data_IF_794415411501
#
_entry.id   IF_794415411501
#
_cell.length_a   1.000
_cell.length_b   1.000
_cell.length_c   1.000
_cell.angle_alpha   90.00
_cell.angle_beta   90.00
_cell.angle_gamma   90.00
#
_symmetry.space_group_name_H-M   'P 1'
#
loop_
_entity.id
_entity.type
_entity.pdbx_description
1 polymer ?
#
# COMPACT_ATOMS: atom_id res chain seq x y z
N UNK A 1 10.05 -5.05 24.91
CA UNK A 1 10.38 -4.07 25.63
C UNK A 1 9.58 -3.11 25.28
N UNK A 2 8.66 -2.37 26.00
CA UNK A 2 7.19 -1.88 25.58
C UNK A 2 7.47 -0.59 24.90
N UNK A 3 6.81 -0.66 23.76
CA UNK A 3 6.41 0.68 22.93
C UNK A 3 6.78 2.17 23.08
N UNK A 4 8.14 2.59 22.86
CA UNK A 4 8.13 3.73 23.26
C UNK A 4 7.16 4.71 22.12
N UNK A 5 6.50 5.70 22.34
CA UNK A 5 5.79 6.79 21.58
C UNK A 5 6.42 8.33 21.72
N UNK A 6 7.20 8.57 20.51
CA UNK A 6 7.63 9.76 20.53
C UNK A 6 6.65 10.75 19.43
N UNK A 7 6.32 12.02 19.93
CA UNK A 7 5.50 13.05 19.17
C UNK A 7 6.54 14.06 18.72
N UNK A 8 6.33 13.81 17.22
CA UNK A 8 7.19 15.04 16.10
C UNK A 8 6.48 16.08 15.78
N UNK A 9 6.39 16.91 16.17
CA UNK A 9 5.61 18.60 15.07
C UNK A 9 6.29 18.76 14.28
N UNK A 10 5.95 18.83 12.82
CA UNK A 10 6.54 18.73 11.52
C UNK A 10 5.84 20.72 11.38
N UNK A 11 7.04 21.23 11.12
CA UNK A 11 6.90 22.71 10.54
C UNK A 11 7.34 22.98 9.88
N UNK A 12 7.09 23.72 8.68
CA UNK A 12 7.48 24.37 7.22
C UNK A 12 8.34 23.87 6.58
N UNK A 13 9.61 24.45 7.56
CA UNK A 13 11.11 24.20 7.44
C UNK A 13 11.50 22.77 8.03
N UNK A 14 11.06 21.87 8.20
CA UNK A 14 11.38 20.64 8.96
C UNK A 14 12.36 19.90 7.95
N UNK A 15 13.62 19.55 8.46
CA UNK A 15 14.70 18.61 7.58
C UNK A 15 14.08 17.35 7.21
N UNK A 16 13.07 17.10 7.77
CA UNK A 16 12.33 15.73 7.00
C UNK A 16 11.34 16.09 5.67
N UNK A 17 10.86 17.56 5.42
CA UNK A 17 9.73 17.91 4.70
C UNK A 17 10.60 18.66 3.45
N UNK A 18 10.71 17.70 1.94
CA UNK A 18 10.89 18.58 1.08
C UNK A 18 9.60 18.70 0.19
N UNK A 19 10.14 19.79 0.15
CA UNK A 19 8.92 20.40 -0.96
C UNK A 19 8.85 20.18 -2.70
N UNK A 20 8.00 19.46 -3.13
CA UNK A 20 8.14 18.81 -4.12
C UNK A 20 7.78 20.24 -5.12
N UNK A 21 8.67 20.65 -6.44
CA UNK A 21 8.66 21.79 -6.93
C UNK A 21 8.06 21.05 -8.92
N UNK A 22 7.10 21.49 -8.97
CA UNK A 22 6.76 21.13 -10.46
C UNK A 22 7.88 21.38 -11.46
N UNK A 23 8.63 20.50 -11.94
CA UNK A 23 9.54 20.49 -13.16
C UNK A 23 10.66 20.17 -13.05
N UNK A 24 11.19 19.79 -11.49
CA UNK A 24 12.56 19.07 -11.13
C UNK A 24 13.06 17.62 -11.07
N UNK A 25 13.23 17.38 -11.90
CA UNK A 25 13.52 15.51 -12.79
C UNK A 25 15.09 14.90 -12.09
N UNK A 26 14.45 14.45 -11.04
CA UNK A 26 15.18 13.50 -10.29
C UNK A 26 14.67 11.92 -10.53
N UNK A 27 14.33 11.29 -11.13
CA UNK A 27 13.70 9.71 -11.21
C UNK A 27 12.21 9.10 -10.72
N UNK A 28 12.03 9.91 -9.74
CA UNK A 28 10.97 9.55 -9.33
C UNK A 28 9.35 9.97 -9.36
N UNK A 29 8.78 9.78 -9.80
CA UNK A 29 7.33 9.95 -10.92
C UNK A 29 6.89 11.11 -10.63
N UNK A 30 7.31 11.56 -11.84
CA UNK A 30 7.29 13.60 -11.01
C UNK A 30 5.84 13.29 -10.67
N UNK A 31 5.75 14.44 -9.24
CA UNK A 31 4.49 15.12 -8.95
C UNK A 31 4.83 16.09 -9.08
N UNK A 32 5.12 16.62 -10.47
CA UNK A 32 4.98 17.62 -11.40
C UNK A 32 3.58 18.93 -11.16
N UNK A 33 2.53 18.39 -10.43
CA UNK A 33 1.46 19.31 -10.43
C UNK A 33 1.73 18.95 -8.42
N UNK A 34 1.86 18.64 -8.14
CA UNK A 34 1.88 18.80 -6.24
C UNK A 34 2.47 19.60 -6.13
N UNK A 35 1.55 21.32 -5.44
CA UNK A 35 2.20 22.06 -4.49
C UNK A 35 2.48 21.38 -3.15
N UNK A 36 3.26 20.29 -2.88
CA UNK A 36 2.59 19.72 -1.58
C UNK A 36 4.48 19.36 -0.96
N UNK A 37 4.17 18.22 0.39
CA UNK A 37 4.82 18.54 1.00
C UNK A 37 4.83 16.64 1.19
N UNK A 38 6.02 16.12 1.04
CA UNK A 38 6.59 14.72 1.24
C UNK A 38 7.46 14.74 2.69
N UNK A 39 7.41 13.88 3.47
CA UNK A 39 8.51 13.34 4.44
C UNK A 39 8.89 12.46 4.29
N UNK A 40 10.06 12.67 3.96
CA UNK A 40 11.24 11.79 3.57
C UNK A 40 11.85 11.50 4.76
N UNK A 41 12.08 9.85 4.87
CA UNK A 41 12.30 9.56 6.16
C UNK A 41 13.74 8.16 5.29
N UNK A 42 14.81 8.27 5.58
CA UNK A 42 15.96 8.25 4.93
C UNK A 42 15.53 6.27 5.31
N UNK A 43 15.97 5.26 4.10
CA UNK A 43 16.06 4.00 4.27
C UNK A 43 14.49 3.41 4.91
N UNK A 44 13.87 4.29 4.74
CA UNK A 44 11.57 3.62 4.68
C UNK A 44 11.08 2.97 3.64
N UNK A 45 10.26 2.51 4.27
CA UNK A 45 9.56 1.70 2.96
C UNK A 45 8.30 2.17 3.75
N UNK A 46 7.22 2.71 2.58
CA UNK A 46 5.94 3.65 3.26
C UNK A 46 4.77 1.99 2.80
N UNK A 47 4.29 1.60 3.68
CA UNK A 47 3.54 1.13 4.21
C UNK A 47 1.76 1.04 2.90
N UNK A 48 1.24 0.17 2.08
CA UNK A 48 0.09 0.49 1.57
C UNK A 48 -1.16 -0.64 2.34
N UNK A 49 -2.27 0.17 2.04
CA UNK A 49 -3.53 -0.69 2.76
C UNK A 49 -3.73 -1.69 2.34
N UNK A 50 -4.07 -2.46 3.40
CA UNK A 50 -3.92 -4.43 3.77
C UNK A 50 -2.50 -4.62 3.34
N UNK A 51 -1.38 -3.78 3.39
CA UNK A 51 -0.07 -4.43 3.16
C UNK A 51 0.44 -4.42 4.97
N UNK A 52 1.95 -5.16 4.33
CA UNK A 52 2.97 -5.73 6.03
C UNK A 52 3.84 -5.83 5.54
N UNK A 53 4.86 -5.64 6.75
CA UNK A 53 5.63 -5.71 6.47
C UNK A 53 6.44 -6.76 7.74
N UNK A 54 7.53 -7.18 7.88
CA UNK A 54 8.15 -7.84 9.04
C UNK A 54 9.87 -6.76 8.72
N UNK A 55 10.08 -6.96 10.26
CA UNK A 55 11.28 -6.10 9.95
C UNK A 55 11.90 -7.21 11.45
N UNK A 56 13.11 -7.97 10.77
CA UNK A 56 13.95 -8.35 11.60
C UNK A 56 15.14 -8.00 11.82
N UNK A 57 16.18 -7.90 13.04
CA UNK A 57 17.36 -7.27 13.19
C UNK A 57 17.98 -7.23 11.83
N UNK A 58 18.20 -8.12 10.66
CA UNK A 58 19.12 -8.18 9.41
C UNK A 58 18.73 -7.70 8.74
N UNK A 59 17.14 -6.93 8.51
CA UNK A 59 16.80 -6.57 7.72
C UNK A 59 17.50 -5.01 7.48
N UNK A 60 17.21 -5.04 5.55
CA UNK A 60 18.15 -3.75 5.09
C UNK A 60 17.01 -2.27 5.64
N UNK A 61 16.06 -2.36 5.97
CA UNK A 61 15.15 -1.23 6.00
C UNK A 61 15.52 -0.97 7.78
N UNK A 62 15.68 0.60 7.65
CA UNK A 62 15.34 1.02 9.23
C UNK A 62 14.37 1.55 9.86
N UNK A 63 13.60 1.92 9.11
CA UNK A 63 12.02 1.95 9.36
C UNK A 63 10.94 1.94 8.30
N UNK A 64 10.04 1.67 8.65
CA UNK A 64 8.74 1.96 8.11
C UNK A 64 7.81 2.88 8.64
N UNK A 65 7.18 3.59 7.63
CA UNK A 65 6.61 4.54 7.19
C UNK A 65 5.13 4.68 7.03
N UNK A 66 4.26 5.45 7.31
CA UNK A 66 2.98 5.35 6.75
C UNK A 66 2.06 6.43 7.10
N UNK A 67 0.85 6.40 6.82
CA UNK A 67 -0.30 7.28 6.93
C UNK A 67 -1.31 6.94 8.13
N UNK A 68 -2.19 7.46 8.65
CA UNK A 68 -3.10 7.07 9.77
C UNK A 68 -4.67 7.12 9.27
N UNK A 69 -4.93 6.77 7.76
CA UNK A 69 -5.79 7.02 7.35
C UNK A 69 -6.19 5.64 7.33
N UNK A 70 -6.05 4.28 8.30
CA UNK A 70 -6.02 2.84 8.07
C UNK A 70 -5.63 2.78 9.46
N UNK A 71 -6.50 1.72 10.29
CA UNK A 71 -5.81 1.09 11.05
C UNK A 71 -4.90 0.69 11.43
N UNK A 72 -3.87 0.32 12.15
CA UNK A 72 -2.41 -0.34 12.37
C UNK A 72 -2.20 -0.95 13.37
N UNK A 73 -1.73 -1.91 13.12
CA UNK A 73 -1.28 -2.68 13.95
C UNK A 73 0.23 -2.99 13.83
N UNK A 74 1.05 -2.78 15.41
CA UNK A 74 1.99 -3.05 15.02
C UNK A 74 2.46 -3.97 16.50
N UNK A 75 3.49 -5.10 16.14
CA UNK A 75 3.73 -6.30 16.95
C UNK A 75 5.14 -6.07 17.09
N UNK A 76 5.61 -6.31 18.40
CA UNK A 76 6.98 -6.33 18.65
C UNK A 76 7.30 -7.67 19.45
N UNK A 77 8.09 -8.51 19.28
CA UNK A 77 8.83 -9.65 20.67
C UNK A 77 10.26 -8.84 20.93
N UNK A 78 10.56 -8.44 22.15
CA UNK A 78 11.54 -8.71 22.94
C UNK A 78 12.65 -9.53 22.48
N UNK A 79 11.94 -10.91 22.27
CA UNK A 79 13.01 -12.07 22.84
C UNK A 79 14.04 -12.45 21.00
N UNK A 80 13.30 -11.64 20.12
CA UNK A 80 13.79 -12.25 18.98
C UNK A 80 13.72 -10.66 17.99
N UNK A 81 13.29 -9.95 18.52
CA UNK A 81 14.23 -8.45 18.27
C UNK A 81 13.46 -7.98 17.35
N UNK A 82 12.35 -9.28 16.41
CA UNK A 82 11.36 -8.68 15.10
C UNK A 82 10.02 -8.14 15.53
N UNK A 83 9.68 -7.00 14.69
CA UNK A 83 8.76 -6.03 14.29
C UNK A 83 7.55 -6.58 13.58
N UNK A 84 6.72 -6.42 13.42
CA UNK A 84 5.51 -6.58 12.13
C UNK A 84 4.71 -5.41 12.32
N UNK A 85 4.39 -4.82 11.28
CA UNK A 85 3.80 -3.33 10.82
C UNK A 85 2.60 -3.71 9.70
N UNK A 86 1.64 -4.04 9.86
CA UNK A 86 0.39 -3.94 9.38
C UNK A 86 -0.62 -3.03 9.28
N UNK A 87 -1.05 -2.34 7.90
CA UNK A 87 -2.21 -1.71 7.76
C UNK A 87 -3.63 -2.34 7.91
N UNK A 88 -4.71 -2.63 8.12
CA UNK A 88 -5.70 -3.56 8.33
C UNK A 88 -6.98 -2.58 8.46
N UNK A 89 -7.76 -2.82 7.30
CA UNK A 89 -8.87 -2.38 7.27
C UNK A 89 -10.05 -2.63 8.21
N UNK A 90 -10.98 -1.93 8.43
CA UNK A 90 -11.90 -1.70 9.22
C UNK A 90 -12.78 -3.14 9.23
N UNK A 91 -13.31 -3.70 8.88
CA UNK A 91 -13.64 -4.74 8.50
C UNK A 91 -12.77 -6.32 9.02
N UNK A 92 -13.56 -7.21 9.56
CA UNK A 92 -13.44 -8.61 10.07
C UNK A 92 -12.04 -8.77 8.61
N UNK A 93 -10.88 -8.85 9.26
CA UNK A 93 -9.57 -9.78 8.99
C UNK A 93 -10.04 -11.28 9.45
N UNK A 94 -9.48 -11.85 8.34
CA UNK A 94 -9.57 -13.29 8.56
C UNK A 94 -8.29 -14.09 9.75
N UNK A 95 -8.90 -14.39 10.72
CA UNK A 95 -7.64 -14.56 12.07
C UNK A 95 -6.33 -15.41 11.19
N UNK A 96 -6.88 -16.22 10.33
CA UNK A 96 -6.26 -16.97 9.81
C UNK A 96 -4.43 -16.14 8.91
N UNK A 97 -4.88 -15.03 8.76
CA UNK A 97 -3.87 -13.95 8.38
C UNK A 97 -2.97 -13.14 8.76
N UNK A 98 -3.06 -13.70 10.14
CA UNK A 98 -1.90 -13.41 11.74
C UNK A 98 -1.02 -14.67 11.77
N UNK A 99 -1.51 -15.70 11.22
CA UNK A 99 -0.31 -16.55 11.23
C UNK A 99 0.76 -16.81 10.86
N UNK A 100 1.00 -15.96 9.79
CA UNK A 100 2.95 -15.94 9.51
C UNK A 100 3.36 -14.74 10.61
N UNK A 101 2.39 -13.83 11.13
CA UNK A 101 3.02 -12.81 11.57
C UNK A 101 3.14 -13.27 12.92
N UNK A 102 2.82 -13.99 13.37
CA UNK A 102 2.98 -14.56 15.13
C UNK A 102 4.30 -15.82 14.85
N UNK A 103 4.31 -16.32 13.81
CA UNK A 103 5.47 -17.52 13.24
C UNK A 103 6.84 -16.56 12.98
N UNK A 104 6.61 -15.29 12.25
CA UNK A 104 7.55 -14.31 12.05
C UNK A 104 8.45 -13.79 13.41
N UNK A 105 7.03 -13.27 14.14
CA UNK A 105 7.71 -13.05 15.61
C UNK A 105 8.01 -14.11 16.36
N UNK A 106 7.59 -15.11 16.58
CA UNK A 106 8.12 -15.84 17.47
C UNK A 106 9.61 -16.88 16.77
N UNK A 107 10.19 -16.98 15.77
CA UNK A 107 11.11 -17.33 14.98
C UNK A 107 11.47 -19.03 15.83
N UNK A 108 10.41 -19.56 15.99
CA UNK A 108 10.16 -20.95 15.82
C UNK A 108 10.43 -21.10 17.74
N UNK A 109 10.02 -20.10 18.67
CA UNK A 109 10.49 -20.03 19.47
C UNK A 109 9.42 -20.59 20.59
N UNK A 110 8.56 -20.74 21.51
CA UNK A 110 8.03 -20.42 22.57
C UNK A 110 7.68 -20.08 24.04
N UNK A 111 6.34 -19.88 24.54
CA UNK A 111 6.40 -19.20 25.88
C UNK A 111 6.98 -17.53 26.18
N UNK A 112 6.87 -16.99 24.48
CA UNK A 112 7.27 -15.76 24.10
C UNK A 112 5.81 -14.35 24.84
N UNK A 113 6.49 -13.06 25.05
CA UNK A 113 5.37 -12.21 25.52
C UNK A 113 5.54 -11.28 23.97
N UNK A 114 4.34 -11.13 23.54
CA UNK A 114 4.16 -10.59 22.43
C UNK A 114 3.62 -8.78 22.32
N UNK A 115 4.25 -7.83 22.29
CA UNK A 115 3.82 -6.26 22.29
C UNK A 115 3.41 -5.94 21.71
N UNK A 116 1.67 -5.53 21.43
CA UNK A 116 0.59 -4.87 20.63
C UNK A 116 0.29 -3.99 20.75
N UNK A 117 0.42 -2.92 19.88
CA UNK A 117 0.17 -1.31 19.70
C UNK A 117 -0.96 -1.31 18.66
N UNK A 118 -2.29 -1.14 18.42
CA UNK A 118 -2.88 -0.65 17.68
C UNK A 118 -3.59 0.72 17.44
N UNK A 119 -3.00 1.46 16.64
CA UNK A 119 -3.78 3.03 16.11
C UNK A 119 -5.30 2.59 15.46
N UNK A 120 -6.46 3.56 16.07
CA UNK A 120 -7.26 3.10 15.35
C UNK A 120 -8.05 4.65 14.82
N UNK A 121 -8.06 5.02 13.67
CA UNK A 121 -8.34 6.58 13.59
C UNK A 121 -10.27 6.64 14.27
N UNK A 122 -10.99 5.16 14.11
CA UNK A 122 -12.43 5.87 14.37
C UNK A 122 -12.65 5.25 16.05
N UNK A 123 -11.36 4.70 16.46
CA UNK A 123 -12.21 4.40 18.03
C UNK A 123 -12.96 2.70 18.12
N UNK A 124 -12.79 2.54 16.65
CA UNK A 124 -13.10 1.29 16.77
C UNK A 124 -13.38 -0.02 17.94
N UNK A 125 -14.03 -0.78 18.37
CA UNK A 125 -13.82 -2.25 18.93
C UNK A 125 -13.11 -3.11 18.66
N UNK A 126 -11.69 -3.41 18.38
CA UNK A 126 -10.96 -4.53 17.91
C UNK A 126 -11.07 -5.51 19.24
N UNK A 127 -12.55 -6.01 19.97
CA UNK A 127 -12.49 -6.93 20.96
C UNK A 127 -12.15 -8.27 20.48
N UNK A 128 -12.66 -8.32 19.19
CA UNK A 128 -12.77 -10.15 18.29
C UNK A 128 -11.19 -9.91 17.97
N UNK A 129 -10.31 -9.40 17.44
CA UNK A 129 -8.86 -9.25 16.99
C UNK A 129 -7.77 -9.42 18.14
N UNK A 130 -8.07 -9.22 19.67
CA UNK A 130 -7.55 -9.19 20.43
C UNK A 130 -7.40 -10.95 20.74
N UNK A 131 -8.95 -11.02 20.61
CA UNK A 131 -9.35 -12.72 21.24
C UNK A 131 -8.73 -13.76 19.80
N UNK A 132 -9.22 -13.35 18.84
CA UNK A 132 -8.34 -14.24 17.61
C UNK A 132 -6.84 -14.30 17.65
N UNK A 133 -6.12 -13.17 18.08
CA UNK A 133 -4.16 -13.23 18.04
C UNK A 133 -4.68 -14.20 19.33
N UNK A 134 -5.16 -13.79 20.69
CA UNK A 134 -4.61 -14.83 21.77
C UNK A 134 -4.98 -16.82 21.28
N UNK A 135 -6.08 -16.90 20.40
CA UNK A 135 -6.72 -17.91 20.09
C UNK A 135 -5.63 -18.64 19.10
N UNK A 136 -4.75 -17.98 18.16
CA UNK A 136 -3.93 -18.11 17.37
C UNK A 136 -2.28 -18.34 18.10
N UNK A 137 -2.17 -17.59 19.28
CA UNK A 137 -0.83 -17.97 19.98
C UNK A 137 -0.89 -18.85 21.27
N UNK A 138 -1.90 -19.53 21.20
CA UNK A 138 -2.12 -20.60 22.60
C UNK A 138 -1.66 -21.71 22.41
N UNK A 139 -1.10 -22.38 21.21
CA UNK A 139 -1.01 -23.63 20.52
C UNK A 139 1.01 -23.42 20.75
N UNK A 140 1.28 -21.98 20.50
CA UNK A 140 2.66 -21.59 21.22
C UNK A 140 3.20 -20.85 22.52
N UNK A 141 2.48 -21.08 23.36
CA UNK A 141 2.25 -20.53 24.87
C UNK A 141 2.47 -18.74 25.05
N UNK A 142 1.87 -18.46 23.63
CA UNK A 142 2.45 -16.51 23.77
C UNK A 142 1.55 -15.84 24.03
N UNK A 143 2.34 -14.99 25.15
CA UNK A 143 1.43 -13.90 26.15
C UNK A 143 1.40 -12.83 25.51
N UNK A 144 0.16 -11.85 25.22
CA UNK A 144 0.04 -10.81 24.90
C UNK A 144 -0.16 -9.37 25.68
N UNK A 145 0.65 -8.49 25.45
CA UNK A 145 0.27 -6.88 26.29
C UNK A 145 -0.13 -6.59 24.95
N UNK A 146 -1.62 -6.17 25.12
CA UNK A 146 -2.15 -5.02 23.64
C UNK A 146 -2.22 -3.52 24.62
N UNK A 147 -2.33 -2.54 23.64
CA UNK A 147 -2.52 -1.15 24.19
C UNK A 147 -3.31 -0.26 22.97
N UNK A 148 -4.38 0.06 22.90
CA UNK A 148 -4.52 1.14 22.06
C UNK A 148 -4.55 2.47 21.96
N UNK A 149 -4.10 2.87 21.02
CA UNK A 149 -3.98 4.53 21.36
C UNK A 149 -4.43 5.32 19.74
N UNK A 150 -5.34 6.15 20.55
CA UNK A 150 -5.35 7.38 19.42
C UNK A 150 -4.68 8.15 19.14
N UNK A 151 -4.32 8.13 17.79
CA UNK A 151 -3.33 8.96 16.72
C UNK A 151 -3.39 10.63 16.95
N UNK A 152 -4.56 11.01 17.70
CA UNK A 152 -4.74 12.31 17.60
C UNK A 152 -5.04 13.05 16.42
N UNK A 153 -4.02 14.42 16.01
CA UNK A 153 -3.87 15.45 15.38
C UNK A 153 -2.49 14.27 14.17
N UNK A 154 -2.28 13.36 14.42
CA UNK A 154 -0.87 12.76 14.05
C UNK A 154 -1.33 12.49 12.47
N UNK A 155 -0.51 12.84 11.17
CA UNK A 155 -1.24 12.14 10.19
C UNK A 155 0.00 11.28 10.11
N UNK A 156 1.28 10.87 10.23
CA UNK A 156 2.08 9.71 9.62
C UNK A 156 2.84 9.49 10.90
N UNK A 157 3.36 8.31 10.57
CA UNK A 157 4.36 7.84 11.75
C UNK A 157 5.25 7.21 11.24
N UNK A 158 6.63 6.49 11.57
CA UNK A 158 7.59 5.41 11.58
C UNK A 158 7.48 5.12 12.63
N UNK A 159 8.01 3.17 12.17
CA UNK A 159 8.30 2.56 13.59
C UNK A 159 9.60 2.31 12.82
N UNK A 160 10.60 2.52 14.07
CA UNK A 160 11.81 1.94 14.17
C UNK A 160 12.42 0.20 14.44
N UNK A 161 13.24 -0.25 13.59
CA UNK A 161 13.37 -1.40 13.66
C UNK A 161 14.15 -1.95 15.07
N UNK A 162 14.76 -0.87 15.22
CA UNK A 162 15.62 -1.27 16.44
C UNK A 162 15.77 -0.94 18.11
N UNK A 163 14.76 -0.35 18.28
CA UNK A 163 14.30 0.63 19.26
C UNK A 163 12.83 0.66 20.09
N UNK A 164 12.03 -0.18 19.17
CA UNK A 164 10.27 0.05 19.21
C UNK A 164 9.75 1.36 19.58
N UNK A 165 10.77 2.29 18.65
CA UNK A 165 10.23 3.37 18.92
C UNK A 165 9.00 3.73 17.88
N UNK A 166 8.13 4.03 18.18
CA UNK A 166 6.48 4.97 17.39
C UNK A 166 7.07 6.24 17.34
N UNK A 167 7.28 6.76 16.07
CA UNK A 167 7.43 9.03 15.60
C UNK A 167 6.00 8.91 15.41
N UNK A 168 5.12 9.44 15.57
CA UNK A 168 3.98 10.29 15.49
C UNK A 168 3.86 11.54 14.97
N UNK A 169 3.82 11.83 13.71
CA UNK A 169 4.35 13.47 12.75
C UNK A 169 2.55 14.08 12.62
N UNK A 170 2.82 15.30 13.37
CA UNK A 170 1.60 16.26 13.73
C UNK A 170 2.13 17.11 12.71
N UNK A 171 1.18 17.92 11.97
CA UNK A 171 0.96 19.04 11.44
C UNK A 171 0.91 19.92 12.22
N UNK A 172 1.64 21.50 11.53
CA UNK A 172 1.69 22.62 11.99
C UNK A 172 0.36 23.26 11.36
N UNK A 173 -0.53 24.80 11.71
CA UNK A 173 -1.19 24.90 10.69
C UNK A 173 -0.60 25.78 9.32
N UNK A 174 0.70 25.50 9.42
CA UNK A 174 1.68 26.25 8.64
C UNK A 174 1.83 24.94 7.52
N UNK A 175 1.82 23.99 8.12
CA UNK A 175 2.12 22.51 7.28
C UNK A 175 1.29 21.53 7.77
N UNK A 176 -0.22 22.10 7.00
CA UNK A 176 -1.47 21.25 7.49
C UNK A 176 -1.58 19.74 6.85
N UNK A 177 -0.86 19.65 5.48
CA UNK A 177 -0.57 18.40 4.83
C UNK A 177 0.66 18.24 4.31
N UNK A 178 0.78 17.28 4.54
CA UNK A 178 2.19 16.32 3.94
C UNK A 178 2.05 14.62 4.15
N UNK A 179 2.57 13.98 3.37
CA UNK A 179 2.39 12.63 2.77
C UNK A 179 3.77 11.82 3.20
N UNK A 180 4.15 10.94 3.37
CA UNK A 180 5.39 10.09 3.57
C UNK A 180 5.45 9.78 1.92
N UNK A 181 6.98 10.05 1.79
CA UNK A 181 7.75 9.77 0.62
C UNK A 181 7.45 8.72 -0.01
N UNK A 182 7.06 8.20 -1.40
CA UNK A 182 7.36 6.87 -1.83
C UNK A 182 8.36 7.02 -2.97
N UNK A 183 8.64 5.46 -3.08
CA UNK A 183 9.40 5.34 -4.54
C UNK A 183 8.99 5.22 -5.48
N UNK A 184 9.23 4.64 -7.09
CA UNK A 184 8.07 4.60 -8.23
C UNK A 184 7.78 3.05 -8.01
N UNK A 185 8.26 2.31 -7.17
CA UNK A 185 7.61 0.78 -6.73
C UNK A 185 6.21 0.95 -6.01
N UNK A 186 6.16 1.73 -4.86
CA UNK A 186 5.67 1.91 -3.42
C UNK A 186 4.51 2.39 -4.03
N UNK A 187 4.06 3.52 -4.72
CA UNK A 187 2.95 4.06 -5.18
C UNK A 187 1.94 3.37 -6.32
N UNK A 188 2.72 2.52 -7.31
CA UNK A 188 1.50 1.43 -7.94
C UNK A 188 1.38 0.60 -7.23
N UNK A 189 2.21 0.01 -6.14
CA UNK A 189 1.94 -0.93 -4.99
C UNK A 189 0.47 -0.60 -4.42
N UNK A 190 0.57 0.98 -4.07
CA UNK A 190 -0.66 1.09 -3.12
C UNK A 190 -1.96 1.12 -3.81
N UNK A 191 -1.46 1.97 -4.95
CA UNK A 191 -3.25 2.13 -5.89
C UNK A 191 -3.53 0.72 -6.06
N UNK A 192 -2.60 -0.59 -6.55
CA UNK A 192 -3.07 -1.58 -6.81
C UNK A 192 -3.51 -2.57 -5.73
N UNK A 193 -2.71 -2.21 -4.62
CA UNK A 193 -3.64 -2.74 -3.51
C UNK A 193 -4.93 -2.23 -3.14
N UNK A 194 -5.25 -1.33 -3.10
CA UNK A 194 -6.69 -0.54 -2.21
C UNK A 194 -7.15 -1.00 -3.70
N UNK A 195 -6.94 -1.13 -4.90
CA UNK A 195 -8.25 -1.74 -5.86
C UNK A 195 -8.38 -2.62 -6.24
N UNK A 196 -7.53 -4.14 -5.51
CA UNK A 196 -7.61 -5.07 -5.49
C UNK A 196 -8.52 -5.43 -4.07
N UNK A 197 -8.45 -4.84 -3.34
CA UNK A 197 -9.67 -5.01 -1.77
C UNK A 197 -10.98 -4.36 -2.32
N UNK A 198 -10.81 -3.24 -3.15
CA UNK A 198 -12.13 -2.85 -3.49
C UNK A 198 -12.80 -3.44 -4.50
N UNK A 199 -12.29 -3.97 -5.30
CA UNK A 199 -12.80 -5.47 -6.18
C UNK A 199 -13.20 -6.91 -5.39
N UNK A 200 -12.39 -6.79 -4.43
CA UNK A 200 -12.95 -8.27 -3.99
C UNK A 200 -14.03 -8.09 -2.25
N UNK A 201 -13.59 -6.94 -2.23
CA UNK A 201 -14.56 -6.69 -1.53
C UNK A 201 -16.20 -6.29 -2.41
N UNK A 202 -16.27 -6.40 -3.26
CA UNK A 202 -17.76 -6.38 -4.51
C UNK A 202 -18.23 -7.77 -4.56
N UNK A 203 -16.60 -8.45 -5.16
CA UNK A 203 -17.15 -9.68 -5.38
C UNK A 203 -17.54 -11.07 -3.67
N UNK A 204 -16.98 -10.58 -3.19
CA UNK A 204 -17.07 -11.01 -2.20
C UNK A 204 -17.28 -10.62 -0.50
N UNK A 205 -18.59 -9.81 -0.32
CA UNK A 205 -19.09 -8.78 0.48
C UNK A 205 -18.78 -9.55 2.01
N UNK A 206 -18.70 -10.75 2.30
CA UNK A 206 -18.07 -11.42 3.47
C UNK A 206 -17.56 -11.78 3.51
N UNK A 207 -16.32 -11.65 3.07
CA UNK A 207 -14.75 -12.49 3.15
C UNK A 207 -13.74 -10.99 3.40
N UNK A 208 -13.13 -11.48 4.34
CA UNK A 208 -11.95 -10.83 4.66
C UNK A 208 -10.88 -10.11 3.25
N UNK A 209 -10.59 -9.55 2.93
CA UNK A 209 -10.06 -9.25 1.70
C UNK A 209 -8.28 -9.67 2.30
N UNK A 210 -7.61 -10.30 0.97
CA UNK A 210 -5.90 -10.69 1.20
C UNK A 210 -4.78 -9.54 1.50
N UNK A 211 -4.34 -9.64 2.64
CA UNK A 211 -3.49 -8.76 2.96
C UNK A 211 -2.06 -9.20 2.03
N UNK A 212 -1.22 -7.64 1.66
CA UNK A 212 -0.54 -8.25 0.93
C UNK A 212 1.35 -7.83 1.63
N UNK A 213 1.95 -8.91 1.60
CA UNK A 213 3.66 -8.78 2.09
C UNK A 213 4.76 -7.73 1.45
N UNK A 214 4.42 -5.96 1.48
CA UNK A 214 5.48 -5.44 1.10
C UNK A 214 7.03 -5.93 1.11
N UNK A 215 7.51 -6.69 2.66
CA UNK A 215 8.57 -6.86 2.67
C UNK A 215 8.95 -7.79 4.24
N UNK A 216 9.08 -8.68 3.33
CA UNK A 216 9.66 -10.21 4.33
C UNK A 216 10.45 -10.52 5.59
N UNK A 217 11.30 -9.43 5.49
CA UNK A 217 12.12 -9.33 6.53
C UNK A 217 13.45 -9.27 6.02
N UNK A 218 13.76 -9.84 4.29
CA UNK A 218 14.67 -9.98 4.25
C UNK A 218 14.68 -9.09 3.08
N UNK A 219 13.79 -9.32 1.67
CA UNK A 219 13.50 -8.40 0.61
C UNK A 219 12.50 -7.76 0.70
N UNK A 220 12.70 -6.69 -0.09
CA UNK A 220 11.28 -5.72 -0.92
C UNK A 220 10.39 -6.90 -1.55
N UNK A 221 9.28 -6.81 -1.81
CA UNK A 221 8.43 -7.74 -2.73
C UNK A 221 8.74 -6.77 -4.00
N UNK A 222 8.74 -7.71 -4.99
CA UNK A 222 10.15 -7.63 -6.16
C UNK A 222 8.63 -7.51 -7.89
N UNK A 223 7.32 -7.52 -6.88
CA UNK A 223 5.98 -7.94 -7.77
C UNK A 223 4.61 -7.01 -7.04
N UNK A 224 4.48 -6.51 -8.12
CA UNK A 224 2.87 -5.67 -7.92
C UNK A 224 1.21 -6.77 -7.59
N UNK A 225 0.57 -5.90 -6.69
CA UNK A 225 -0.49 -7.04 -6.53
C UNK A 225 -1.06 -7.84 -7.82
N UNK A 226 -1.67 -8.83 -7.56
CA UNK A 226 -2.15 -9.59 -8.82
C UNK A 226 -3.57 -9.05 -8.89
N UNK A 227 -4.18 -8.20 -9.92
CA UNK A 227 -5.14 -7.63 -9.97
C UNK A 227 -6.84 -9.03 -10.30
N UNK A 228 -7.73 -9.05 -9.34
CA UNK A 228 -8.65 -9.89 -9.76
C UNK A 228 -9.55 -9.55 -10.98
N UNK A 229 -10.31 -10.33 -11.89
CA UNK A 229 -10.90 -9.96 -13.44
C UNK A 229 -11.58 -8.72 -13.39
N UNK A 230 -12.21 -8.38 -12.24
CA UNK A 230 -13.19 -7.07 -12.10
C UNK A 230 -11.99 -5.74 -11.98
N UNK A 231 -11.25 -5.90 -10.92
CA UNK A 231 -10.03 -5.18 -11.31
C UNK A 231 -9.15 -4.67 -12.59
N UNK A 232 -8.94 -5.59 -13.42
CA UNK A 232 -8.36 -6.08 -14.73
C UNK A 232 -9.27 -5.16 -15.69
N UNK A 233 -10.41 -5.12 -15.23
CA UNK A 233 -11.65 -4.64 -16.28
C UNK A 233 -11.77 -3.20 -16.52
N UNK A 234 -11.60 -2.48 -15.17
CA UNK A 234 -11.64 -1.42 -14.81
C UNK A 234 -10.77 -0.55 -15.05
N UNK A 235 -9.39 -1.17 -14.87
CA UNK A 235 -7.99 -0.60 -15.39
C UNK A 235 -8.19 -0.44 -17.21
N UNK A 236 -8.63 -2.03 -17.67
CA UNK A 236 -9.11 -1.45 -19.40
C UNK A 236 -9.76 -0.39 -19.31
N UNK A 237 -10.79 -0.11 -19.28
CA UNK A 237 -11.89 0.68 -18.86
C UNK A 237 -11.27 2.21 -18.88
N UNK A 238 -10.32 2.51 -17.85
CA UNK A 238 -9.45 3.67 -17.21
C UNK A 238 -8.61 4.04 -18.58
N UNK A 239 -7.88 2.91 -18.71
CA UNK A 239 -6.97 3.43 -19.97
C UNK A 239 -7.13 2.98 -21.24
N UNK A 240 -8.46 3.14 -21.78
CA UNK A 240 -9.54 3.37 -23.08
C UNK A 240 -9.69 4.77 -23.05
N UNK A 241 -10.29 5.25 -21.93
CA UNK A 241 -11.07 6.60 -21.99
C UNK A 241 -9.39 7.29 -22.44
N UNK A 242 -9.79 8.26 -23.15
CA UNK A 242 -8.67 9.63 -23.93
C UNK A 242 -8.40 10.12 -22.39
N UNK A 243 -8.14 10.19 -21.44
CA UNK A 243 -7.50 10.50 -20.46
C UNK A 243 -6.54 11.46 -20.78
N UNK A 244 -6.47 12.86 -20.54
CA UNK A 244 -5.26 13.84 -20.92
C UNK A 244 -4.18 13.00 -20.40
N UNK A 245 -2.88 12.63 -21.42
CA UNK A 245 -1.98 11.91 -20.81
C UNK A 245 -1.10 13.00 -19.86
N UNK A 246 -0.85 12.26 -18.73
CA UNK A 246 0.20 13.18 -18.45
C UNK A 246 1.55 13.63 -18.24
N UNK A 247 1.76 13.12 -19.78
CA UNK A 247 3.33 13.62 -20.28
C UNK A 247 3.13 14.47 -21.24
N UNK A 248 1.16 14.85 -21.43
CA UNK A 248 1.29 16.19 -22.20
C UNK A 248 0.52 17.37 -21.66
N UNK A 249 0.13 16.77 -20.92
CA UNK A 249 -0.52 17.88 -20.04
C UNK A 249 -0.62 17.45 -18.13
N UNK A 250 0.04 17.22 -17.35
CA UNK A 250 0.65 16.96 -16.47
C UNK A 250 -0.22 17.70 -15.27
N UNK A 251 -0.51 18.94 -15.24
CA UNK A 251 -1.37 20.10 -14.94
C UNK A 251 -2.88 19.43 -14.65
N UNK A 252 -3.65 19.61 -15.85
CA UNK A 252 -5.03 18.85 -16.34
C UNK A 252 -5.20 17.50 -15.95
N UNK A 253 -4.18 16.99 -15.91
CA UNK A 253 -4.44 15.38 -15.37
C UNK A 253 -4.41 15.17 -13.84
N UNK A 254 -4.06 16.16 -12.85
CA UNK A 254 -4.14 15.91 -12.03
C UNK A 254 -5.20 17.14 -11.37
N UNK A 255 -5.98 18.43 -12.03
CA UNK A 255 -7.01 18.29 -11.78
C UNK A 255 -8.38 17.56 -12.00
N UNK A 256 -8.32 16.73 -12.69
CA UNK A 256 -9.27 15.94 -13.19
C UNK A 256 -8.81 14.41 -11.66
N UNK A 257 -7.67 14.30 -11.35
CA UNK A 257 -7.51 13.63 -10.17
C UNK A 257 -8.02 14.07 -8.95
N UNK A 258 -7.73 15.41 -8.50
CA UNK A 258 -8.32 16.25 -7.64
C UNK A 258 -9.82 15.99 -7.42
N UNK A 259 -10.68 16.67 -8.43
CA UNK A 259 -12.06 16.63 -8.45
C UNK A 259 -12.57 15.13 -8.66
N UNK A 260 -11.74 13.94 -9.44
CA UNK A 260 -11.97 12.33 -8.57
C UNK A 260 -11.83 12.41 -7.41
N UNK A 261 -10.48 12.55 -6.47
CA UNK A 261 -10.23 12.31 -5.21
C UNK A 261 -11.42 12.99 -4.61
N UNK A 262 -12.14 14.03 -4.77
CA UNK A 262 -12.63 15.13 -3.86
C UNK A 262 -14.14 14.20 -4.20
N UNK A 263 -14.73 14.17 -5.58
CA UNK A 263 -15.82 13.41 -5.91
C UNK A 263 -16.24 11.80 -5.36
N UNK A 264 -14.56 11.41 -5.00
CA UNK A 264 -14.61 9.96 -4.40
C UNK A 264 -15.04 10.07 -2.89
N UNK A 265 -14.29 11.28 -2.25
CA UNK A 265 -14.47 12.09 -0.91
C UNK A 265 -16.18 12.05 -0.80
N UNK A 266 -16.75 12.76 -1.75
CA UNK A 266 -18.63 12.96 -2.12
C UNK A 266 -18.86 11.20 -2.70
N UNK A 267 -18.63 10.58 -3.31
CA UNK A 267 -18.95 9.38 -3.24
C UNK A 267 -18.70 8.20 -1.83
N UNK A 268 -18.90 9.24 -0.74
CA UNK A 268 -19.15 7.79 0.62
C UNK A 268 -20.34 7.36 -0.07
N UNK A 269 -21.61 7.87 -0.81
CA UNK A 269 -22.85 7.26 -1.00
C UNK A 269 -22.55 6.76 -2.38
N UNK A 270 -21.50 6.11 -2.95
CA UNK A 270 -21.51 5.07 -3.94
C UNK A 270 -20.65 3.71 -4.07
N UNK A 271 -20.89 3.99 -2.71
CA UNK A 271 -20.13 2.07 -2.28
C UNK A 271 -19.14 1.95 -2.83
N UNK A 272 -18.71 0.59 -2.93
CA UNK A 272 -17.83 -0.15 -3.08
C UNK A 272 -16.90 -0.03 -4.65
N UNK A 273 -18.17 -0.23 -5.41
CA UNK A 273 -17.93 0.53 -6.83
C UNK A 273 -17.26 1.68 -7.21
N UNK A 274 -17.43 2.73 -6.63
CA UNK A 274 -16.68 3.83 -6.86
C UNK A 274 -15.54 3.62 -6.46
N UNK A 275 -15.09 3.31 -5.49
CA UNK A 275 -13.69 2.90 -4.82
C UNK A 275 -13.03 1.98 -6.16
N UNK A 276 -13.56 1.36 -6.64
CA UNK A 276 -12.98 0.41 -8.13
C UNK A 276 -12.47 1.24 -8.95
N UNK A 277 -14.05 1.81 -9.43
CA UNK A 277 -13.66 2.84 -10.40
C UNK A 277 -12.39 3.94 -10.18
N UNK A 278 -12.54 4.65 -8.86
CA UNK A 278 -11.62 5.88 -8.46
C UNK A 278 -9.99 5.08 -8.80
N UNK A 279 -9.77 4.18 -8.04
CA UNK A 279 -8.18 3.64 -8.14
C UNK A 279 -8.32 2.91 -9.27
N UNK A 280 -8.92 2.39 -10.09
CA UNK A 280 -8.68 2.13 -11.89
C UNK A 280 -8.48 3.47 -12.69
N UNK A 281 -9.17 4.84 -12.15
CA UNK A 281 -8.67 5.68 -13.05
C UNK A 281 -7.62 6.49 -12.39
N UNK A 282 -7.08 6.11 -11.45
CA UNK A 282 -5.51 6.92 -10.40
C UNK A 282 -4.46 5.53 -11.44
N UNK A 283 -4.58 4.76 -11.82
CA UNK A 283 -3.98 3.59 -12.43
C UNK A 283 -3.97 4.07 -14.01
N UNK A 284 -4.92 4.25 -14.40
CA UNK A 284 -4.91 5.20 -16.11
C UNK A 284 -3.91 5.87 -15.99
N UNK A 285 -4.43 7.46 -15.05
CA UNK A 285 -3.23 8.13 -15.26
C UNK A 285 -1.36 8.14 -14.45
N UNK A 286 -1.11 7.24 -13.79
CA UNK A 286 -0.13 6.46 -13.74
C UNK A 286 0.77 6.37 -15.12
N UNK A 287 0.08 5.97 -16.52
CA UNK A 287 0.40 6.07 -17.90
C UNK A 287 0.88 4.29 -17.83
N UNK A 288 1.64 4.13 -18.49
CA UNK A 288 2.30 2.75 -18.88
C UNK A 288 3.40 2.50 -18.08
N UNK A 289 3.22 1.05 -16.88
CA UNK A 289 4.12 0.50 -16.22
C UNK A 289 4.06 -1.39 -16.44
N UNK A 290 4.88 -1.66 -16.25
CA UNK A 290 4.92 -3.03 -16.52
C UNK A 290 4.35 -3.72 -15.16
N UNK A 291 2.67 -4.26 -15.47
CA UNK A 291 2.26 -4.97 -14.71
C UNK A 291 2.62 -5.69 -13.60
N UNK A 292 4.27 -5.97 -13.60
CA UNK A 292 4.74 -7.22 -12.45
C UNK A 292 5.84 -6.45 -11.21
N UNK A 293 6.42 -5.55 -12.33
CA UNK A 293 7.69 -4.58 -11.76
C UNK A 293 7.02 -3.21 -11.30
N UNK A 294 6.55 -3.23 -11.89
CA UNK A 294 6.24 -1.60 -11.81
C UNK A 294 7.34 -0.38 -12.65
N UNK A 295 8.10 -1.21 -13.57
CA UNK A 295 9.28 -0.12 -14.35
C UNK A 295 8.67 -0.21 -15.87
N UNK A 296 9.00 1.52 -15.51
CA UNK A 296 8.07 2.32 -16.28
C UNK A 296 8.38 2.37 -18.18
N UNK A 297 10.24 2.08 -18.18
CA UNK A 297 11.29 2.06 -19.22
C UNK A 297 10.99 0.82 -20.10
N UNK A 298 11.60 0.50 -21.45
CA UNK A 298 11.57 -0.80 -22.11
C UNK A 298 9.82 -1.82 -22.23
N UNK A 299 8.81 -1.25 -22.41
CA UNK A 299 7.53 -1.96 -22.14
C UNK A 299 7.55 -2.32 -23.72
N UNK A 300 6.85 -3.73 -23.24
CA UNK A 300 5.71 -4.14 -24.48
C UNK A 300 4.34 -4.56 -24.25
N UNK A 301 3.75 -4.12 -24.95
CA UNK A 301 1.97 -4.25 -24.79
C UNK A 301 1.51 -5.77 -25.15
N UNK A 302 0.56 -6.45 -23.99
CA UNK A 302 0.33 -7.84 -24.53
C UNK A 302 -0.52 -7.72 -25.87
N UNK A 303 0.22 -8.19 -26.87
CA UNK A 303 -0.19 -8.20 -28.01
C UNK A 303 -2.03 -8.42 -28.12
N UNK A 304 -2.24 -9.36 -27.55
CA UNK A 304 -3.78 -10.04 -27.24
C UNK A 304 -4.98 -8.78 -26.89
N UNK A 305 -4.76 -8.44 -25.68
CA UNK A 305 -5.33 -7.44 -25.06
C UNK A 305 -5.55 -6.32 -25.30
N UNK A 306 -3.43 -5.74 -25.45
CA UNK A 306 -3.63 -4.16 -25.80
C UNK A 306 -3.98 -3.46 -24.50
N UNK A 307 -3.88 -3.90 -23.32
CA UNK A 307 -4.23 -3.61 -21.62
C UNK A 307 -2.80 -3.63 -20.70
N UNK A 308 -2.49 -4.63 -20.81
CA UNK A 308 -1.15 -4.96 -19.59
C UNK A 308 -0.03 -4.29 -20.26
N UNK A 309 0.91 -3.74 -19.94
CA UNK A 309 2.44 -3.94 -20.38
C UNK A 309 3.13 -4.83 -19.74
N UNK A 310 4.31 -4.97 -20.29
CA UNK A 310 5.27 -5.83 -19.43
C UNK A 310 6.75 -5.47 -19.72
N UNK A 311 7.87 -5.49 -19.43
CA UNK A 311 9.29 -5.36 -19.30
C UNK A 311 9.68 -6.15 -20.61
N UNK A 312 10.05 -5.63 -21.64
CA UNK A 312 10.69 -6.26 -23.05
C UNK A 312 12.40 -6.93 -22.96
N UNK A 313 13.02 -6.33 -21.80
CA UNK A 313 14.32 -6.67 -21.44
C UNK A 313 14.82 -8.07 -21.20
N UNK A 314 13.37 -8.63 -20.80
CA UNK A 314 13.75 -9.99 -20.22
C UNK A 314 13.30 -11.03 -21.48
N UNK A 315 13.19 -10.78 -22.57
CA UNK A 315 12.70 -11.58 -23.41
C UNK A 315 11.27 -12.02 -23.03
N UNK A 316 10.04 -10.85 -22.42
CA UNK A 316 9.14 -11.17 -21.74
C UNK A 316 8.53 -12.28 -20.38
N UNK A 317 9.85 -12.19 -20.07
CA UNK A 317 9.59 -13.48 -18.60
C UNK A 317 8.25 -12.97 -18.08
N UNK A 318 8.39 -11.67 -17.19
CA UNK A 318 7.11 -10.86 -16.84
C UNK A 318 6.18 -11.28 -17.64
N UNK A 319 5.45 -11.47 -18.91
CA UNK A 319 4.30 -11.58 -19.59
C UNK A 319 4.13 -13.16 -18.66
N UNK A 320 4.84 -14.20 -19.14
CA UNK A 320 4.86 -15.46 -19.05
C UNK A 320 4.46 -15.79 -17.23
N UNK A 321 5.11 -14.87 -16.99
CA UNK A 321 5.04 -15.36 -15.27
C UNK A 321 3.75 -14.32 -14.97
N UNK A 322 3.13 -13.67 -15.49
CA UNK A 322 1.57 -13.28 -15.10
C UNK A 322 0.52 -14.01 -16.06
N UNK A 323 1.21 -14.83 -17.06
CA UNK A 323 0.40 -15.96 -18.21
C UNK A 323 -0.50 -16.86 -17.04
N UNK A 324 -0.11 -17.34 -16.82
CA UNK A 324 -1.29 -18.27 -16.18
C UNK A 324 -2.42 -17.37 -15.75
N UNK A 325 -2.42 -16.22 -15.06
CA UNK A 325 -3.78 -14.97 -14.40
C UNK A 325 -4.19 -14.42 -15.01
N UNK A 326 -3.39 -14.10 -16.74
CA UNK A 326 -3.45 -13.27 -17.22
C UNK A 326 -4.29 -13.67 -18.82
N UNK A 327 -4.20 -15.30 -19.01
CA UNK A 327 -4.29 -15.46 -20.40
C UNK A 327 -6.05 -15.93 -20.11
N UNK A 328 -6.94 -16.23 -19.27
CA UNK A 328 -8.54 -16.69 -19.51
C UNK A 328 -8.97 -15.14 -19.58
N UNK A 329 -8.56 -13.97 -18.84
CA UNK A 329 -8.97 -12.36 -19.09
C UNK A 329 -9.15 -12.01 -20.42
N UNK A 330 -7.46 -12.35 -21.11
CA UNK A 330 -6.87 -11.81 -22.14
C UNK A 330 -7.91 -12.29 -23.33
N UNK A 331 -7.97 -13.59 -23.15
CA UNK A 331 -8.77 -14.30 -24.17
C UNK A 331 -10.09 -13.11 -24.38
N UNK A 332 -10.96 -12.82 -23.19
CA UNK A 332 -12.27 -12.69 -23.27
C UNK A 332 -12.41 -11.10 -24.02
N UNK A 333 -10.99 -10.46 -24.00
CA UNK A 333 -10.52 -9.18 -23.73
C UNK A 333 -9.92 -8.96 -25.13
N UNK A 334 -9.12 -9.91 -25.84
CA UNK A 334 -9.14 -9.61 -27.23
C UNK A 334 -9.37 -8.61 -28.11
N UNK A 335 -8.46 -7.64 -28.53
CA UNK A 335 -8.70 -7.17 -29.12
C UNK A 335 -9.48 -7.15 -30.52
N UNK A 336 -9.92 -7.59 -31.72
CA UNK A 336 -9.96 -7.81 -33.27
C UNK A 336 -8.77 -7.21 -33.79
N UNK A 337 -8.30 -7.88 -34.47
CA UNK A 337 -7.10 -8.02 -35.54
C UNK A 337 -7.85 -6.74 -36.42
N UNK A 338 -7.72 -5.92 -36.87
CA UNK A 338 -7.99 -5.08 -37.38
C UNK A 338 -7.76 -5.75 -38.97
N UNK A 339 -8.98 -5.86 -39.52
CA UNK A 339 -8.98 -6.48 -40.86
C UNK A 339 -8.10 -5.52 -42.03
N UNK A 340 -7.08 -6.25 -42.48
CA UNK A 340 -6.26 -6.02 -43.25
C UNK A 340 -6.97 -5.48 -44.76
N UNK A 341 -7.90 -4.58 -44.81
CA UNK A 341 -8.61 -4.18 -45.78
C UNK A 341 -7.42 -3.70 -47.29
#
# INVERSE_FOLDING_TARGET
>A
MAFKLKHHTVYRNDPLIETITPGSSTGAVSLDAFQGRVLNVPNSLILAPHGYIFLQPSSDLTYVTGDFSWPIVIANCKATQRTTVLMVGQNEVDPDQYKDHLEFLRDGKEGLVIDIICFDPDGGPWRDFEADIRRLGAPHQLSFTSRYKDAGTARAFAVEKATSIITMYHPTPHCNDFLPDSDDFSLPFKILAALAIAAHAVDHPNTAPPMFCEYDGTKRVDRLPILPERARDAVKVARRKKHIRPENDPAGAWAELEELMVDAKMMEEGGLQGRVTMSARLMGQLGPFCTVCAEKHGLSRCAGCRVDYYCSKDGGAHQKEDWPRHKEWCKKNRVPKASTA
#
